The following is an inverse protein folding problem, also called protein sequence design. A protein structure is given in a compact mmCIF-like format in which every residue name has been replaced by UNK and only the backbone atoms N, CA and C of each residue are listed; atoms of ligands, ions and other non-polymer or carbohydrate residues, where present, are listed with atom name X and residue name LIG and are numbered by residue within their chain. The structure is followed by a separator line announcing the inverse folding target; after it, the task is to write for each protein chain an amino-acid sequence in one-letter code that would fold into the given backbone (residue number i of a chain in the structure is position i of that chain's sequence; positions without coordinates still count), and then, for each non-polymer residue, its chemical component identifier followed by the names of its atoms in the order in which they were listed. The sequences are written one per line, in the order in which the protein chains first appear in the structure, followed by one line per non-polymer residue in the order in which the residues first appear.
data_IF_926129249715
#
_entry.id   IF_926129249715
#
_cell.length_a   1.000
_cell.length_b   1.000
_cell.length_c   1.000
_cell.angle_alpha   90.00
_cell.angle_beta   90.00
_cell.angle_gamma   90.00
#
_symmetry.space_group_name_H-M   'P 1'
#
loop_
_entity.id
_entity.type
_entity.pdbx_description
1 polymer ?
#
# COMPACT_ATOMS: atom_id res chain seq x y z
N UNK A 1 -4.78 8.20 -6.79
CA UNK A 1 -5.19 6.78 -7.43
C UNK A 1 -4.28 5.52 -6.78
N UNK A 2 -4.86 4.33 -6.87
CA UNK A 2 -3.91 3.38 -5.72
C UNK A 2 -3.45 2.52 -6.62
N UNK A 3 -2.37 1.87 -5.91
CA UNK A 3 -1.67 0.59 -6.26
C UNK A 3 -0.88 0.45 -5.37
N UNK A 4 -0.79 -0.90 -5.31
CA UNK A 4 -0.11 -2.15 -5.33
C UNK A 4 -0.56 -3.13 -3.71
N UNK A 5 -0.92 -4.06 -4.56
CA UNK A 5 -0.94 -5.55 -3.48
C UNK A 5 0.60 -6.19 -4.01
N UNK A 6 1.86 -6.35 -2.99
CA UNK A 6 2.67 -7.35 -3.38
C UNK A 6 2.01 -8.54 -3.13
N UNK A 7 1.64 -9.93 -3.86
CA UNK A 7 1.60 -10.67 -4.22
C UNK A 7 2.83 -11.60 -3.73
N UNK A 8 3.00 -12.17 -2.45
CA UNK A 8 4.49 -13.39 -2.51
C UNK A 8 3.59 -14.56 -2.66
N UNK A 9 4.61 -15.16 -3.65
CA UNK A 9 4.46 -16.26 -4.38
C UNK A 9 5.25 -17.33 -3.10
N UNK A 10 4.88 -19.19 -3.00
CA UNK A 10 5.37 -19.88 -1.88
C UNK A 10 6.64 -20.83 -3.01
N UNK A 11 7.33 -20.22 -3.86
CA UNK A 11 8.25 -21.16 -4.85
C UNK A 11 9.65 -21.33 -3.77
N UNK A 12 9.33 -23.21 -3.42
CA UNK A 12 10.47 -23.29 -2.84
C UNK A 12 11.84 -23.69 -3.84
N UNK A 13 11.63 -23.15 -5.41
CA UNK A 13 12.74 -23.76 -5.78
C UNK A 13 13.07 -22.02 -6.94
N UNK A 14 14.43 -22.39 -6.88
CA UNK A 14 15.07 -20.99 -7.57
C UNK A 14 15.16 -19.51 -6.96
N UNK A 15 16.79 -18.99 -6.97
CA UNK A 15 16.80 -17.97 -6.56
C UNK A 15 16.88 -16.75 -7.94
N UNK A 16 16.16 -16.66 -8.85
CA UNK A 16 15.81 -15.71 -9.88
C UNK A 16 14.57 -14.77 -9.63
N UNK A 17 14.84 -13.65 -9.44
CA UNK A 17 13.93 -12.71 -8.86
C UNK A 17 13.09 -12.39 -10.24
N UNK A 18 12.18 -12.76 -10.88
CA UNK A 18 11.34 -12.35 -11.80
C UNK A 18 10.55 -11.07 -11.21
N UNK A 19 10.01 -10.00 -11.70
CA UNK A 19 8.99 -9.11 -11.44
C UNK A 19 8.11 -9.04 -12.38
N UNK A 20 7.27 -9.19 -12.29
CA UNK A 20 6.13 -8.75 -13.54
C UNK A 20 5.23 -8.16 -13.17
N UNK A 21 5.29 -6.51 -13.31
CA UNK A 21 4.52 -5.77 -13.41
C UNK A 21 3.54 -5.58 -14.46
N UNK A 22 2.18 -6.11 -14.02
CA UNK A 22 0.81 -6.54 -14.55
C UNK A 22 -0.13 -5.31 -14.06
N UNK A 23 -0.22 -4.20 -15.03
CA UNK A 23 -1.41 -3.33 -14.62
C UNK A 23 -2.92 -4.12 -15.20
N UNK A 24 -3.67 -4.26 -13.92
CA UNK A 24 -5.06 -4.83 -14.51
C UNK A 24 -5.98 -3.90 -14.37
N UNK A 25 -6.50 -3.76 -15.61
CA UNK A 25 -8.24 -3.28 -15.40
C UNK A 25 -9.27 -4.07 -15.77
N UNK A 26 -9.70 -4.45 -14.25
CA UNK A 26 -10.61 -5.63 -14.37
C UNK A 26 -12.13 -5.14 -14.37
N UNK A 27 -12.78 -5.21 -14.57
CA UNK A 27 -14.46 -4.57 -14.99
C UNK A 27 -15.04 -5.46 -13.88
N UNK A 28 -14.82 -6.59 -13.54
CA UNK A 28 -15.39 -7.20 -12.11
C UNK A 28 -14.41 -8.12 -11.67
N UNK A 29 -15.12 -8.48 -9.82
CA UNK A 29 -14.04 -9.39 -9.39
C UNK A 29 -13.93 -10.89 -9.65
N UNK A 30 -14.32 -11.01 -10.41
CA UNK A 30 -14.73 -12.57 -11.06
C UNK A 30 -13.68 -12.92 -12.29
N UNK A 31 -13.48 -11.65 -12.97
CA UNK A 31 -12.45 -10.95 -13.84
C UNK A 31 -11.17 -10.49 -13.65
N UNK A 32 -11.30 -10.32 -12.02
CA UNK A 32 -10.13 -10.22 -11.39
C UNK A 32 -9.02 -11.48 -10.62
N UNK A 33 -9.73 -12.71 -10.34
CA UNK A 33 -9.56 -13.61 -9.95
C UNK A 33 -9.08 -14.44 -11.12
N UNK A 34 -10.17 -14.34 -12.07
CA UNK A 34 -9.43 -15.02 -13.09
C UNK A 34 -8.00 -15.09 -14.11
N UNK A 35 -7.89 -13.74 -13.75
CA UNK A 35 -6.66 -13.05 -14.54
C UNK A 35 -5.90 -13.49 -13.85
N UNK A 36 -5.05 -13.19 -12.24
CA UNK A 36 -4.65 -14.04 -11.45
C UNK A 36 -4.46 -14.93 -11.81
N UNK A 37 -5.22 -16.12 -11.57
CA UNK A 37 -4.77 -17.23 -12.05
C UNK A 37 -4.34 -17.60 -13.41
N UNK A 38 -4.44 -16.79 -14.42
CA UNK A 38 -4.15 -17.03 -15.75
C UNK A 38 -2.61 -16.71 -15.58
N UNK A 39 -1.84 -15.49 -14.94
CA UNK A 39 -0.78 -15.31 -14.60
C UNK A 39 0.09 -15.81 -13.64
N UNK A 40 -0.24 -16.66 -12.77
CA UNK A 40 0.23 -17.47 -11.81
C UNK A 40 0.58 -18.55 -12.47
N UNK A 41 -0.38 -19.24 -13.57
CA UNK A 41 0.10 -20.50 -14.28
C UNK A 41 0.87 -20.61 -15.51
N UNK A 42 0.73 -19.34 -15.87
CA UNK A 42 1.35 -19.13 -17.40
C UNK A 42 3.17 -18.46 -17.31
N UNK A 43 2.85 -17.30 -15.33
CA UNK A 43 4.40 -16.92 -15.74
C UNK A 43 5.54 -16.92 -14.35
N UNK A 44 4.08 -17.95 -13.13
CA UNK A 44 5.11 -17.82 -12.16
C UNK A 44 5.75 -16.93 -11.74
N UNK A 45 5.34 -15.69 -11.49
CA UNK A 45 6.03 -14.45 -11.17
C UNK A 45 6.80 -14.72 -9.07
N UNK A 46 7.47 -14.20 -9.36
CA UNK A 46 7.44 -13.89 -7.50
C UNK A 46 6.95 -12.72 -6.87
N UNK A 47 6.31 -11.54 -7.64
CA UNK A 47 5.46 -10.30 -7.11
C UNK A 47 4.65 -10.26 -8.05
N UNK A 48 4.18 -9.85 -7.85
CA UNK A 48 2.59 -8.94 -8.47
C UNK A 48 1.81 -7.94 -8.30
N UNK A 49 1.89 -6.93 -9.02
CA UNK A 49 1.66 -5.62 -8.68
C UNK A 49 0.41 -5.55 -8.94
N UNK A 50 -0.73 -5.22 -8.75
CA UNK A 50 -2.17 -4.61 -9.33
C UNK A 50 -2.34 -3.14 -9.22
N UNK A 51 -2.60 -2.47 -10.44
CA UNK A 51 -2.94 -1.45 -10.29
C UNK A 51 -4.38 -1.09 -10.44
N UNK A 52 -5.61 -0.67 -9.73
CA UNK A 52 -7.13 -0.48 -10.57
C UNK A 52 -6.87 1.21 -11.07
N UNK A 53 -8.06 1.42 -11.89
CA UNK A 53 -8.50 2.33 -12.74
C UNK A 53 -8.58 3.46 -11.52
N UNK A 54 -8.50 3.50 -10.38
CA UNK A 54 -9.19 4.18 -9.89
C UNK A 54 -10.67 4.52 -9.26
N UNK A 55 -11.74 4.01 -9.69
CA UNK A 55 -12.91 3.85 -9.18
C UNK A 55 -13.30 2.56 -8.87
N UNK A 56 -12.37 1.77 -8.29
CA UNK A 56 -12.51 0.29 -7.92
C UNK A 56 -12.14 0.17 -6.56
N UNK A 57 -13.13 -0.24 -5.77
CA UNK A 57 -12.93 -0.53 -4.22
C UNK A 57 -12.33 -1.55 -4.04
N UNK A 58 -10.87 -0.76 -2.62
CA UNK A 58 -10.07 -1.75 -2.60
C UNK A 58 -10.12 -3.16 -1.70
N UNK A 59 -11.09 -3.22 -1.38
CA UNK A 59 -11.72 -4.25 -0.63
C UNK A 59 -12.27 -5.42 -1.43
N UNK A 60 -12.46 -4.78 -2.75
CA UNK A 60 -13.05 -5.98 -3.81
C UNK A 60 -11.59 -6.99 -4.04
N UNK A 61 -10.31 -5.77 -4.59
CA UNK A 61 -9.57 -6.52 -5.16
C UNK A 61 -8.95 -7.38 -3.75
N UNK A 62 -8.47 -6.90 -2.63
CA UNK A 62 -8.32 -8.10 -1.87
C UNK A 62 -8.95 -8.76 -1.39
N UNK A 63 -10.57 -9.21 -1.30
CA UNK A 63 -11.68 -10.07 -1.87
C UNK A 63 -10.92 -10.96 -3.12
N UNK A 64 -10.38 -10.61 -4.19
CA UNK A 64 -10.06 -11.21 -5.48
C UNK A 64 -9.23 -12.05 -5.13
N UNK A 65 -7.94 -10.93 -4.51
CA UNK A 65 -6.76 -11.97 -4.40
C UNK A 65 -6.88 -12.61 -3.07
N UNK A 66 -7.77 -12.78 -2.52
CA UNK A 66 -8.15 -13.99 -1.32
C UNK A 66 -9.11 -15.05 -1.74
N UNK A 67 -9.58 -14.91 -2.98
CA UNK A 67 -10.17 -15.85 -3.62
C UNK A 67 -9.13 -17.54 -3.22
N UNK A 68 -10.10 -18.59 -2.67
CA UNK A 68 -9.85 -20.10 -2.95
C UNK A 68 -9.04 -20.97 -3.93
N UNK A 69 -9.18 -20.19 -5.09
CA UNK A 69 -8.47 -20.69 -6.29
C UNK A 69 -7.03 -19.65 -6.23
N UNK A 70 -6.62 -18.86 -5.79
CA UNK A 70 -5.39 -17.91 -5.22
C UNK A 70 -4.62 -17.95 -4.54
N UNK A 71 -5.42 -18.10 -3.58
CA UNK A 71 -4.38 -18.25 -1.76
C UNK A 71 -3.73 -19.44 -1.55
N UNK A 72 -3.38 -20.73 -2.38
CA UNK A 72 -2.63 -21.79 -2.20
C UNK A 72 -1.08 -21.02 -2.92
N UNK A 73 -1.41 -20.44 -3.83
CA UNK A 73 -0.11 -19.76 -4.80
C UNK A 73 0.31 -18.45 -4.44
N UNK A 74 -0.53 -17.81 -3.75
CA UNK A 74 0.05 -16.32 -3.15
C UNK A 74 -0.95 -15.52 -2.16
N UNK A 75 -0.19 -15.07 -1.87
CA UNK A 75 -0.77 -14.27 -0.39
C UNK A 75 -0.55 -12.35 -0.38
N UNK A 76 -1.19 -11.57 -0.10
CA UNK A 76 -1.38 -10.07 -0.38
C UNK A 76 -0.44 -9.87 0.68
N UNK A 77 0.34 -8.90 0.43
CA UNK A 77 1.69 -8.61 1.34
C UNK A 77 1.08 -7.54 2.03
N UNK A 78 1.07 -6.32 0.91
CA UNK A 78 0.20 -4.98 1.69
C UNK A 78 -0.51 -4.51 0.65
N UNK A 79 -1.31 -3.48 1.08
CA UNK A 79 -2.44 -2.76 0.62
C UNK A 79 -2.03 -0.93 0.73
N UNK A 80 -1.76 -0.86 -0.58
CA UNK A 80 -1.36 0.73 -0.71
C UNK A 80 -2.28 1.84 -1.27
N UNK A 81 -2.76 2.98 -0.75
CA UNK A 81 -3.49 3.86 -0.85
C UNK A 81 -2.41 4.98 -1.55
N UNK A 82 -2.92 5.81 -2.77
CA UNK A 82 -1.80 6.75 -3.21
C UNK A 82 -3.20 7.99 -3.02
N UNK A 83 -2.74 9.04 -2.32
CA UNK A 83 -3.80 10.28 -2.16
C UNK A 83 -2.76 11.61 -2.60
N UNK A 84 -3.88 11.87 -3.22
CA UNK A 84 -3.28 13.30 -3.63
C UNK A 84 -3.40 14.82 -2.31
N UNK A 85 -2.57 15.29 -1.62
CA UNK A 85 -3.33 16.07 -0.75
C UNK A 85 -4.34 17.32 -1.22
N UNK A 86 -3.72 17.33 -2.57
CA UNK A 86 -4.41 18.69 -2.74
C UNK A 86 -5.68 18.58 -3.26
N UNK A 87 -6.09 17.13 -3.05
CA UNK A 87 -7.77 17.13 -3.85
C UNK A 87 -8.43 16.15 -2.82
N UNK A 88 -7.73 15.55 -1.96
CA UNK A 88 -8.39 15.00 -0.91
C UNK A 88 -9.72 14.77 -0.43
N UNK A 89 -10.05 16.08 0.13
CA UNK A 89 -11.44 16.94 0.18
C UNK A 89 -12.47 16.41 -1.19
N UNK A 90 -12.08 16.56 -2.33
CA UNK A 90 -12.86 16.89 -3.03
C UNK A 90 -12.79 15.35 -3.86
N UNK A 91 -12.01 14.43 -3.31
CA UNK A 91 -12.59 13.00 -3.44
C UNK A 91 -13.41 12.69 -2.97
N UNK A 92 -13.10 12.64 -1.36
CA UNK A 92 -14.61 12.64 -0.63
C UNK A 92 -15.56 12.91 -0.56
N UNK A 93 -15.73 13.85 -0.87
CA UNK A 93 -17.22 14.89 -1.71
C UNK A 93 -17.98 14.25 -2.15
N UNK A 94 -16.88 13.67 -3.98
CA UNK A 94 -17.34 13.32 -5.25
C UNK A 94 -17.37 11.82 -5.41
N UNK A 95 -16.47 10.75 -4.66
CA UNK A 95 -16.38 9.93 -4.97
C UNK A 95 -16.49 8.57 -3.80
N UNK A 96 -16.73 9.67 -2.68
CA UNK A 96 -17.62 9.19 -1.18
C UNK A 96 -16.66 7.80 -1.14
N UNK A 97 -17.92 6.73 -0.91
CA UNK A 97 -17.67 5.45 -1.02
C UNK A 97 -16.13 4.26 -1.00
N UNK A 98 -16.38 4.85 -2.60
CA UNK A 98 -15.17 4.88 -3.69
C UNK A 98 -13.58 5.49 -2.97
N UNK A 99 -13.40 6.52 -2.15
CA UNK A 99 -12.43 6.73 -1.50
C UNK A 99 -12.28 6.30 -0.39
N UNK A 100 -13.80 6.28 0.59
CA UNK A 100 -13.59 6.09 1.72
C UNK A 100 -12.62 4.34 1.62
N UNK A 101 -13.57 3.58 1.32
CA UNK A 101 -13.02 1.71 1.15
C UNK A 101 -11.73 2.23 0.81
N UNK A 102 -11.24 2.94 -0.22
CA UNK A 102 -9.93 2.75 -0.60
C UNK A 102 -8.89 3.19 0.62
N UNK A 103 -9.49 4.34 1.33
CA UNK A 103 -8.49 4.58 2.57
C UNK A 103 -8.53 3.10 4.06
N UNK A 104 -9.49 2.68 3.96
CA UNK A 104 -10.33 2.08 5.20
C UNK A 104 -9.30 1.12 5.03
N UNK A 105 -8.97 0.40 3.89
CA UNK A 105 -8.70 -0.83 3.56
C UNK A 105 -7.08 -1.17 3.53
N UNK A 106 -6.57 0.23 3.20
CA UNK A 106 -5.18 0.20 3.08
C UNK A 106 -4.05 0.19 4.26
N UNK A 107 -3.03 -0.58 4.04
CA UNK A 107 -2.26 -1.34 4.97
C UNK A 107 -1.35 -0.08 5.29
N UNK A 108 -0.53 0.49 4.12
CA UNK A 108 0.20 2.32 3.98
C UNK A 108 -0.94 3.83 2.72
N UNK A 109 -0.94 4.55 3.32
CA UNK A 109 -1.14 5.46 2.33
C UNK A 109 -0.19 6.60 2.54
N UNK A 110 0.05 6.75 0.86
CA UNK A 110 1.03 7.59 0.68
C UNK A 110 0.20 9.14 0.17
N UNK A 111 0.56 9.68 0.67
CA UNK A 111 0.99 11.15 0.34
C UNK A 111 1.46 11.71 -0.53
N UNK A 112 1.07 12.03 -1.58
CA UNK A 112 1.60 12.57 -2.75
C UNK A 112 1.31 14.09 -3.58
N UNK A 113 2.47 14.68 -3.71
CA UNK A 113 2.76 15.89 -4.03
C UNK A 113 2.81 17.02 -3.09
N UNK A 114 2.88 16.27 -2.24
CA UNK A 114 3.72 17.01 -0.47
C UNK A 114 4.67 18.54 -0.40
N UNK A 115 5.58 18.33 -1.48
CA UNK A 115 6.17 19.11 -1.85
C UNK A 115 5.89 20.43 -2.49
N UNK A 116 4.76 20.09 -3.63
CA UNK A 116 3.76 21.37 -4.44
C UNK A 116 2.62 21.72 -3.34
N UNK A 117 2.48 21.17 -2.33
CA UNK A 117 1.47 21.63 -1.27
C UNK A 117 1.54 21.29 0.38
N UNK A 118 2.56 22.29 0.70
CA UNK A 118 2.73 21.89 2.19
C UNK A 118 2.23 21.79 3.00
N UNK A 119 1.10 23.03 2.61
CA UNK A 119 0.44 23.96 3.51
C UNK A 119 -0.99 22.66 3.43
N UNK A 120 -0.89 21.92 2.48
CA UNK A 120 -2.29 20.76 2.87
C UNK A 120 -2.17 19.22 3.17
N UNK A 121 -0.34 19.45 3.56
CA UNK A 121 -0.30 17.86 3.84
C UNK A 121 -0.82 17.66 5.46
N UNK A 122 -0.88 18.26 6.19
CA UNK A 122 -2.00 18.31 7.64
C UNK A 122 -3.36 18.22 7.48
N UNK A 123 -3.84 18.62 6.72
CA UNK A 123 -5.65 18.45 6.74
C UNK A 123 -5.48 17.26 5.78
N UNK A 124 -4.76 16.70 4.94
CA UNK A 124 -4.79 15.20 4.51
C UNK A 124 -4.37 14.22 5.45
N UNK A 125 -3.25 14.69 5.77
CA UNK A 125 -3.09 14.09 7.24
C UNK A 125 -4.28 13.26 8.46
N UNK A 126 -4.68 14.24 8.81
CA UNK A 126 -5.66 14.41 9.80
C UNK A 126 -6.80 13.54 9.07
N UNK A 127 -7.26 14.04 7.40
CA UNK A 127 -8.56 13.11 7.05
C UNK A 127 -8.30 11.59 6.84
N UNK A 128 -6.82 11.73 6.90
CA UNK A 128 -6.80 9.73 6.64
C UNK A 128 -6.37 9.31 7.41
N UNK A 129 -6.30 9.88 8.93
CA UNK A 129 -5.68 9.37 9.99
C UNK A 129 -7.65 9.04 10.77
N UNK A 130 -8.35 10.08 10.14
CA UNK A 130 -9.77 9.88 10.72
C UNK A 130 -10.43 8.68 9.77
N UNK A 131 -10.20 8.34 8.83
CA UNK A 131 -11.01 7.25 7.83
C UNK A 131 -10.44 5.89 8.23
N UNK A 132 -9.12 5.75 8.50
CA UNK A 132 -7.92 4.69 8.53
C UNK A 132 -7.01 5.23 9.82
N UNK A 133 -7.24 4.81 11.09
CA UNK A 133 -6.41 5.12 12.32
C UNK A 133 -5.39 4.04 12.51
N UNK A 134 -5.13 3.11 11.21
CA UNK A 134 -4.44 1.56 11.43
C UNK A 134 -3.41 1.74 10.58
N UNK A 135 -3.65 2.84 9.07
CA UNK A 135 -2.71 2.73 8.23
C UNK A 135 -1.39 3.59 8.80
N UNK A 136 0.00 3.32 8.15
CA UNK A 136 1.03 3.62 8.11
C UNK A 136 0.48 4.79 7.00
N UNK A 137 0.79 6.25 7.70
CA UNK A 137 0.80 6.87 6.72
C UNK A 137 2.27 7.93 6.17
N UNK A 138 2.77 8.25 4.51
CA UNK A 138 4.09 8.47 4.31
C UNK A 138 3.62 9.97 3.61
N UNK A 139 4.54 10.95 3.87
CA UNK A 139 4.23 12.48 3.72
C UNK A 139 5.50 13.03 3.08
N UNK A 140 6.68 11.73 3.05
CA UNK A 140 7.58 12.63 2.46
C UNK A 140 7.95 13.06 0.41
N UNK A 141 8.11 13.95 0.13
CA UNK A 141 8.39 14.30 -1.37
C UNK A 141 8.82 12.88 -1.88
N UNK A 142 8.56 12.82 -3.34
CA UNK A 142 8.41 11.66 -4.02
C UNK A 142 9.81 11.00 -4.24
N UNK A 143 10.92 12.17 -4.33
CA UNK A 143 12.22 11.33 -4.26
C UNK A 143 12.58 10.99 -3.67
N UNK A 144 12.09 10.83 -2.38
CA UNK A 144 12.68 10.53 -0.72
C UNK A 144 11.95 9.19 -0.63
N UNK A 145 10.88 8.10 -1.56
CA UNK A 145 10.62 6.92 -0.99
C UNK A 145 10.70 6.03 -1.89
N UNK A 146 11.49 5.15 -0.85
CA UNK A 146 11.85 3.49 -0.79
C UNK A 146 10.80 2.76 -1.53
N UNK A 147 11.17 1.79 -2.77
CA UNK A 147 9.59 0.97 -2.98
C UNK A 147 10.24 -0.12 -1.44
N UNK A 148 11.06 0.17 -0.93
CA UNK A 148 10.63 -1.45 0.72
C UNK A 148 10.02 -0.62 1.44
N UNK A 149 10.16 0.88 1.65
CA UNK A 149 9.46 1.02 2.51
C UNK A 149 7.13 1.30 2.57
N UNK A 150 7.26 0.92 0.78
CA UNK A 150 6.22 0.29 0.45
C UNK A 150 5.62 -0.98 1.12
N UNK A 151 6.46 -1.59 0.34
CA UNK A 151 6.30 -3.23 0.59
C UNK A 151 6.45 -4.14 1.79
N UNK A 152 7.12 -3.26 2.61
CA UNK A 152 7.33 -3.37 4.17
C UNK A 152 6.90 -2.38 5.17
N UNK A 153 5.75 -1.72 5.40
CA UNK A 153 5.22 -0.67 6.39
C UNK A 153 5.58 -0.82 7.46
N UNK A 154 5.95 -1.95 8.16
CA UNK A 154 6.05 -2.18 9.53
C UNK A 154 7.47 -3.01 9.54
N UNK A 155 8.41 -2.54 9.23
CA UNK A 155 9.87 -3.34 9.44
C UNK A 155 10.69 -2.01 9.59
N UNK A 156 9.93 -0.63 9.42
CA UNK A 156 10.86 0.74 9.54
C UNK A 156 10.19 1.16 11.01
N UNK A 157 10.04 0.72 11.92
CA UNK A 157 10.14 1.34 13.49
C UNK A 157 11.78 0.60 13.95
N UNK A 158 12.57 1.92 14.06
CA UNK A 158 13.79 2.00 14.36
C UNK A 158 14.95 1.67 13.17
N UNK A 159 14.69 3.04 12.48
CA UNK A 159 16.18 3.44 12.66
C UNK A 159 16.93 4.42 13.75
N UNK A 160 17.12 3.81 14.68
CA UNK A 160 18.18 4.35 15.75
C UNK A 160 19.48 4.90 14.96
N UNK A 161 19.58 5.71 14.42
CA UNK A 161 21.05 6.50 13.87
C UNK A 161 22.15 6.79 15.40
N UNK A 162 23.18 5.46 15.36
CA UNK A 162 23.98 5.18 16.35
C UNK A 162 23.64 5.94 18.39
N UNK A 163 23.78 5.63 19.15
CA UNK A 163 23.97 5.42 19.79
C UNK A 163 24.55 4.26 20.72
N UNK A 164 26.10 4.25 21.25
CA UNK A 164 26.76 3.74 22.39
C UNK A 164 26.08 2.82 23.33
N UNK A 165 26.69 1.36 23.01
CA UNK A 165 26.91 0.69 23.95
C UNK A 165 27.04 0.43 25.74
N UNK A 166 25.62 1.14 26.23
CA UNK A 166 25.79 0.88 27.75
C UNK A 166 24.36 0.18 27.84
N UNK A 167 24.84 -0.79 29.04
CA UNK A 167 23.52 -1.12 29.23
C UNK A 167 23.12 -0.74 30.47
N UNK A 168 21.73 -0.85 30.79
CA UNK A 168 20.56 -0.22 31.90
C UNK A 168 20.19 1.23 31.23
N UNK A 169 18.71 1.06 30.94
CA UNK A 169 17.85 2.65 31.72
C UNK A 169 17.61 3.66 30.69
N UNK A 170 17.46 4.16 29.58
CA UNK A 170 16.89 4.85 29.08
C UNK A 170 15.24 5.37 29.23
N UNK A 171 15.08 5.85 29.71
CA UNK A 171 13.55 6.70 29.60
C UNK A 171 13.42 7.73 29.15
N UNK A 172 12.49 7.44 27.74
CA UNK A 172 12.72 8.26 26.69
C UNK A 172 11.46 9.08 26.89
N UNK A 173 11.30 10.08 26.95
CA UNK A 173 9.76 10.80 26.50
C UNK A 173 9.52 11.38 25.41
N UNK A 174 8.25 11.52 25.31
CA UNK A 174 8.35 11.72 23.46
C UNK A 174 7.45 13.42 23.78
N UNK A 175 8.09 14.13 22.61
CA UNK A 175 7.77 15.27 22.57
C UNK A 175 7.81 15.31 21.21
N UNK A 176 6.75 15.57 20.58
CA UNK A 176 6.25 16.18 19.38
C UNK A 176 6.95 17.62 19.49
N UNK A 177 7.47 17.84 18.29
CA UNK A 177 7.31 19.59 17.94
C UNK A 177 7.21 19.61 16.14
#
# INVERSE_FOLDING_TARGET
MICALPVRMNCGKCGCTRISIICLVCQSIDCCSNVIKELLDRFQPDKIIIEPSGVGKLSDIIKACSDSLILPFATVKASITVADVKRCKRYLDNFGEFFEDQIQNADLILLSRTELFPDKVNDAYKLMKSLNPHAVILSKPRDQIHAAEMISPQDHHHEHTECCGHARGCGCETIYD
#
